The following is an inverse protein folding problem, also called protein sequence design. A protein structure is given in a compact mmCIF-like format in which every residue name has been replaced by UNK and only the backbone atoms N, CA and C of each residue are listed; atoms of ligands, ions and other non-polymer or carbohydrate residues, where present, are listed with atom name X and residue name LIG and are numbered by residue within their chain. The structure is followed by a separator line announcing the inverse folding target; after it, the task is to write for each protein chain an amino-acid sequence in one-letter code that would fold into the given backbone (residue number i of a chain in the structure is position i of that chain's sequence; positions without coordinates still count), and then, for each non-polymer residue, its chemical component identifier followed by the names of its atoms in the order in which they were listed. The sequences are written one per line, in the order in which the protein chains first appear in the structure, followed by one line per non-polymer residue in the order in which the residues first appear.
data_IF_875325303655
#
_entry.id   IF_875325303655
#
_cell.length_a   1.000
_cell.length_b   1.000
_cell.length_c   1.000
_cell.angle_alpha   90.00
_cell.angle_beta   90.00
_cell.angle_gamma   90.00
#
_symmetry.space_group_name_H-M   'P 1'
#
loop_
_entity.id
_entity.type
_entity.pdbx_description
1 polymer ?
#
# COMPACT_ATOMS: atom_id res chain seq x y z
N UNK A 1 23.58 -12.03 9.41
CA UNK A 1 22.69 -12.96 7.77
C UNK A 1 22.17 -11.71 7.00
N UNK A 2 22.81 -11.61 6.22
CA UNK A 2 22.46 -10.69 4.95
C UNK A 2 21.16 -11.09 4.34
N UNK A 3 20.14 -10.18 3.97
CA UNK A 3 19.00 -10.97 3.09
C UNK A 3 19.51 -10.43 1.73
N UNK A 4 19.32 -11.05 1.24
CA UNK A 4 19.51 -10.93 -0.05
C UNK A 4 18.56 -10.21 -0.91
N UNK A 5 18.51 -9.11 -1.93
CA UNK A 5 17.28 -8.92 -2.42
C UNK A 5 16.41 -10.05 -3.08
N UNK A 6 15.62 -9.71 -2.91
CA UNK A 6 14.70 -10.82 -3.64
C UNK A 6 14.02 -10.37 -4.67
N UNK A 7 14.52 -10.96 -5.60
CA UNK A 7 13.88 -11.00 -7.17
C UNK A 7 12.79 -11.56 -7.45
N UNK A 8 11.58 -11.27 -8.30
CA UNK A 8 10.65 -11.58 -8.52
C UNK A 8 9.32 -11.17 -8.10
N UNK A 9 9.31 -10.98 -7.07
CA UNK A 9 8.06 -10.01 -6.59
C UNK A 9 7.77 -8.39 -6.34
N UNK A 10 7.60 -7.68 -7.39
CA UNK A 10 7.36 -6.39 -7.45
C UNK A 10 5.80 -5.74 -7.42
N UNK A 11 5.96 -5.29 -6.52
CA UNK A 11 5.23 -3.64 -6.32
C UNK A 11 5.34 -2.67 -6.74
N UNK A 12 5.07 -2.29 -7.96
CA UNK A 12 5.36 -0.62 -8.33
C UNK A 12 5.10 0.18 -7.87
N UNK A 13 3.39 0.57 -7.63
CA UNK A 13 2.21 1.17 -6.75
C UNK A 13 1.02 0.78 -5.80
N UNK A 14 0.82 0.60 -5.11
CA UNK A 14 -0.19 0.72 -4.12
C UNK A 14 -1.52 1.85 -3.87
N UNK A 15 -2.39 1.71 -4.55
CA UNK A 15 -3.12 2.57 -4.54
C UNK A 15 -5.09 2.17 -3.09
N UNK A 16 -5.17 3.19 -2.37
CA UNK A 16 -6.47 2.54 -1.77
C UNK A 16 -7.28 3.16 -1.61
N UNK A 17 -9.02 3.41 -1.20
CA UNK A 17 -9.83 4.76 -1.18
C UNK A 17 -9.62 4.64 0.29
N UNK A 18 -9.92 6.10 0.20
CA UNK A 18 -9.92 6.80 1.41
C UNK A 18 -11.42 7.41 2.21
N UNK A 19 -11.77 6.70 3.01
CA UNK A 19 -13.21 6.83 3.59
C UNK A 19 -13.40 8.12 4.42
N UNK A 20 -13.86 9.40 3.98
CA UNK A 20 -13.77 10.62 5.10
C UNK A 20 -13.75 10.22 6.49
N UNK A 21 -15.06 8.96 7.03
CA UNK A 21 -15.13 8.81 7.93
C UNK A 21 -14.32 7.72 8.59
N UNK A 22 -13.17 7.42 8.17
CA UNK A 22 -12.22 6.54 8.28
C UNK A 22 -10.97 7.24 9.08
N UNK A 23 -11.45 8.14 9.75
CA UNK A 23 -10.15 8.91 10.31
C UNK A 23 -9.07 8.35 10.97
N UNK A 24 -8.97 6.77 11.68
CA UNK A 24 -7.76 6.20 12.13
C UNK A 24 -7.09 5.39 10.87
N UNK A 25 -7.53 4.79 10.11
CA UNK A 25 -6.81 4.57 8.65
C UNK A 25 -6.14 5.33 8.29
N UNK A 26 -6.48 6.73 7.47
CA UNK A 26 -6.45 7.41 7.20
C UNK A 26 -5.24 8.25 7.83
N UNK A 27 -5.36 8.31 8.92
CA UNK A 27 -4.01 8.29 9.36
C UNK A 27 -2.63 7.65 9.42
N UNK A 28 -2.96 6.02 9.15
CA UNK A 28 -1.97 4.93 9.03
C UNK A 28 -1.08 5.40 7.73
N UNK A 29 -2.17 5.50 7.08
CA UNK A 29 -1.86 5.22 4.94
C UNK A 29 -1.29 6.59 5.08
N UNK A 30 -1.51 8.48 5.53
CA UNK A 30 -0.37 9.09 5.59
C UNK A 30 0.90 9.20 6.25
N UNK A 31 1.00 8.54 7.26
CA UNK A 31 1.81 7.65 8.16
C UNK A 31 3.03 7.04 7.15
N UNK A 32 2.29 6.35 6.36
CA UNK A 32 3.45 5.43 5.97
C UNK A 32 3.23 5.89 4.34
N UNK A 33 3.61 7.13 3.91
CA UNK A 33 3.80 8.31 3.09
C UNK A 33 2.94 8.08 1.49
N UNK A 34 1.34 7.88 1.79
CA UNK A 34 0.39 7.94 0.82
C UNK A 34 0.69 9.09 0.06
N UNK A 35 -0.01 9.60 -1.41
CA UNK A 35 -0.44 10.96 -1.80
C UNK A 35 -1.74 10.26 -2.04
N UNK A 36 -2.42 11.27 -2.42
CA UNK A 36 -3.45 12.03 -2.92
C UNK A 36 -3.42 11.56 -4.57
N UNK A 37 -4.35 10.93 -5.35
CA UNK A 37 -3.98 10.79 -6.75
C UNK A 37 -5.24 10.33 -7.31
N UNK A 38 -6.31 11.61 -6.59
CA UNK A 38 -7.83 11.75 -7.32
C UNK A 38 -8.81 11.48 -6.13
N UNK A 39 -10.21 11.31 -6.68
CA UNK A 39 -11.32 11.27 -5.99
C UNK A 39 -12.54 10.38 -6.48
N UNK A 40 -13.33 9.35 -6.00
CA UNK A 40 -13.92 8.91 -6.74
C UNK A 40 -14.92 8.70 -5.78
N UNK A 41 -16.42 8.42 -6.21
CA UNK A 41 -17.77 7.97 -5.82
C UNK A 41 -17.64 6.47 -5.84
N UNK A 42 -17.64 6.04 -4.26
CA UNK A 42 -18.11 4.66 -3.29
C UNK A 42 -19.13 4.63 -3.17
N UNK A 43 -19.96 3.53 -3.64
CA UNK A 43 -21.50 3.31 -2.76
C UNK A 43 -20.80 2.98 -1.00
N UNK A 44 -21.87 3.04 -0.43
CA UNK A 44 -21.70 3.34 1.50
C UNK A 44 -23.13 2.38 1.64
N UNK A 45 -23.45 1.88 2.73
CA UNK A 45 -24.45 1.43 3.52
C UNK A 45 -25.27 2.87 3.62
N UNK A 46 -25.27 4.18 3.39
CA UNK A 46 -25.75 5.38 3.64
C UNK A 46 -26.31 6.29 2.18
N UNK A 47 -25.31 4.96 1.30
CA UNK A 47 -25.66 5.79 -0.42
C UNK A 47 -24.38 6.36 -0.93
N UNK A 48 -24.10 7.09 -1.97
CA UNK A 48 -22.39 7.01 -2.54
C UNK A 48 -21.82 8.20 -1.77
N UNK A 49 -20.59 8.25 -1.61
CA UNK A 49 -19.96 8.92 -0.62
C UNK A 49 -18.58 9.33 -2.19
N UNK A 50 -18.45 10.94 -1.83
CA UNK A 50 -16.90 10.71 -2.53
C UNK A 50 -15.77 9.81 -1.66
N UNK A 51 -14.98 9.48 -1.88
CA UNK A 51 -13.51 8.95 -1.41
C UNK A 51 -12.41 9.25 -2.35
N UNK A 52 -11.12 9.69 -1.23
CA UNK A 52 -9.95 10.11 -2.10
C UNK A 52 -9.24 8.80 -2.64
N UNK A 53 -8.53 9.06 -3.53
CA UNK A 53 -7.53 7.73 -3.79
C UNK A 53 -6.48 8.12 -3.20
N UNK A 54 -5.57 7.32 -2.58
CA UNK A 54 -4.35 7.34 -2.39
C UNK A 54 -3.56 6.49 -3.06
N UNK A 55 -1.87 6.63 -3.31
CA UNK A 55 -1.09 5.82 -3.68
C UNK A 55 -0.29 6.14 -2.91
N UNK A 56 0.65 4.71 -2.97
CA UNK A 56 1.76 5.30 -2.69
C UNK A 56 2.87 4.41 -3.64
N UNK A 57 3.71 4.79 -3.95
CA UNK A 57 4.72 4.84 -5.29
C UNK A 57 6.16 3.95 -4.54
N UNK A 58 6.96 3.31 -5.20
CA UNK A 58 8.27 2.62 -4.62
C UNK A 58 8.79 3.19 -4.39
N UNK A 59 9.31 4.52 -4.85
CA UNK A 59 10.16 5.36 -4.28
C UNK A 59 10.07 6.44 -2.87
N UNK A 60 8.97 6.49 -2.68
CA UNK A 60 7.96 6.99 -1.45
C UNK A 60 7.94 6.00 -0.48
N UNK A 61 7.75 4.66 -0.68
CA UNK A 61 7.86 3.50 0.23
C UNK A 61 9.60 3.71 0.73
N UNK A 62 10.66 3.38 -0.16
CA UNK A 62 11.76 3.36 0.02
C UNK A 62 12.47 4.59 1.14
N UNK A 63 12.02 5.76 0.80
CA UNK A 63 12.52 6.83 1.59
C UNK A 63 11.57 6.59 3.16
N UNK A 64 10.46 5.98 3.37
CA UNK A 64 9.88 5.93 4.72
C UNK A 64 9.96 4.33 5.42
N UNK A 65 10.29 3.32 4.53
CA UNK A 65 10.52 2.15 4.88
C UNK A 65 11.02 2.02 6.37
N UNK A 66 10.17 0.96 7.42
CA UNK A 66 11.02 0.57 8.26
C UNK A 66 12.14 -0.15 8.09
N UNK A 67 13.32 -0.37 8.51
CA UNK A 67 14.36 -0.83 8.71
C UNK A 67 14.18 -2.35 9.56
N UNK A 68 13.43 -2.47 10.19
CA UNK A 68 12.87 -3.63 10.99
C UNK A 68 12.02 -4.52 10.75
N UNK A 69 11.14 -4.49 9.50
CA UNK A 69 10.80 -5.64 8.74
C UNK A 69 11.79 -6.90 8.02
N UNK A 70 11.37 -8.12 8.60
CA UNK A 70 11.87 -9.00 8.08
C UNK A 70 10.84 -9.81 7.25
N UNK A 71 10.88 -10.68 5.68
CA UNK A 71 10.37 -11.44 5.35
C UNK A 71 11.12 -12.36 5.18
N UNK A 72 10.09 -14.12 5.67
CA UNK A 72 11.11 -15.15 5.62
C UNK A 72 9.81 -16.44 4.78
N UNK A 73 10.40 -17.28 3.92
CA UNK A 73 9.27 -18.25 3.44
C UNK A 73 8.68 -17.68 2.38
N UNK A 74 8.81 -16.66 2.11
CA UNK A 74 8.79 -15.92 0.44
C UNK A 74 9.12 -16.91 -1.03
N UNK A 75 10.33 -17.55 -0.76
CA UNK A 75 10.41 -18.23 -1.90
C UNK A 75 9.70 -19.75 -2.45
N UNK A 76 8.84 -20.43 -1.19
CA UNK A 76 8.38 -21.77 -1.16
C UNK A 76 6.95 -20.65 -1.75
N UNK A 77 6.44 -19.30 -2.25
CA UNK A 77 5.04 -19.05 -2.49
C UNK A 77 5.24 -18.42 -3.94
N UNK A 78 6.94 -18.02 -4.25
CA UNK A 78 7.41 -17.27 -5.65
C UNK A 78 6.11 -17.85 -6.52
N UNK A 79 5.81 -19.08 -6.89
CA UNK A 79 5.08 -19.11 -7.79
C UNK A 79 3.77 -19.07 -7.74
N UNK A 80 3.32 -18.41 -6.87
CA UNK A 80 1.50 -18.17 -6.53
C UNK A 80 1.68 -16.60 -7.19
N UNK A 81 3.00 -15.86 -7.49
CA UNK A 81 3.03 -14.39 -7.35
C UNK A 81 3.01 -14.13 -8.80
N UNK A 82 2.78 -14.81 -9.65
CA UNK A 82 3.39 -14.80 -11.04
C UNK A 82 4.84 -14.82 -11.83
N UNK A 83 5.86 -15.13 -12.38
CA UNK A 83 7.15 -15.25 -13.26
C UNK A 83 7.40 -13.45 -13.34
#
# INVERSE_FOLDING_TARGET
MDAAPLAGVRAVVHAVPSHPDNGPSNAVTRGLGYREDGMEPMLSGAGTVEVTRLVLRREDWWSRRRADTALSGLEACRDLFGA
#
